data_IF_616225077989
#
_entry.id   IF_616225077989
#
_cell.length_a   1.000
_cell.length_b   1.000
_cell.length_c   1.000
_cell.angle_alpha   90.00
_cell.angle_beta   90.00
_cell.angle_gamma   90.00
#
_symmetry.space_group_name_H-M   'P 1'
#
loop_
_entity.id
_entity.type
_entity.pdbx_description
1 polymer ?
#
# COMPACT_ATOMS: atom_id res chain seq x y z
N UNK A 1 8.68 -19.36 9.70
CA UNK A 1 7.63 -18.08 10.01
C UNK A 1 7.26 -18.29 8.21
N UNK A 2 5.69 -17.78 8.05
CA UNK A 2 5.21 -17.36 6.94
C UNK A 2 5.91 -16.08 6.57
N UNK A 3 6.33 -16.14 5.18
CA UNK A 3 6.90 -14.77 4.12
C UNK A 3 5.39 -13.93 4.92
N UNK A 4 5.81 -12.56 4.99
CA UNK A 4 4.62 -11.69 4.95
C UNK A 4 4.79 -11.03 3.47
N UNK A 5 4.40 -10.97 2.69
CA UNK A 5 3.84 -10.53 1.24
C UNK A 5 2.88 -9.51 0.95
N UNK A 6 3.87 -8.46 0.16
CA UNK A 6 2.24 -7.30 0.47
C UNK A 6 2.21 -7.24 -1.68
N UNK A 7 1.37 -6.56 -1.84
CA UNK A 7 1.12 -6.22 -3.44
C UNK A 7 0.97 -4.48 -3.22
N UNK A 8 1.53 -4.03 -4.17
CA UNK A 8 1.60 -2.47 -4.08
C UNK A 8 1.27 -1.97 -5.45
N UNK A 9 0.09 -1.17 -5.60
CA UNK A 9 0.02 -0.49 -6.81
C UNK A 9 1.63 0.63 -7.48
N UNK A 10 2.33 0.02 -8.69
CA UNK A 10 3.66 0.54 -8.75
C UNK A 10 3.79 2.39 -9.03
N UNK A 11 2.41 2.62 -9.33
CA UNK A 11 2.12 3.83 -9.73
C UNK A 11 1.65 4.85 -8.53
N UNK A 12 1.00 4.73 -7.52
CA UNK A 12 0.47 5.44 -6.64
C UNK A 12 1.08 4.92 -4.89
N UNK A 13 1.85 3.77 -5.05
CA UNK A 13 2.11 2.84 -3.87
C UNK A 13 0.98 2.49 -3.22
N UNK A 14 -0.10 2.89 -3.27
CA UNK A 14 -0.82 2.32 -2.73
C UNK A 14 -1.02 0.47 -2.42
N UNK A 15 -1.37 -0.12 -1.23
CA UNK A 15 -0.56 -1.42 -0.81
C UNK A 15 -3.02 -1.91 -0.12
N UNK A 16 -3.47 -2.62 -1.63
CA UNK A 16 -4.66 -2.96 -1.12
C UNK A 16 -5.22 -3.93 0.11
N UNK A 17 -5.82 -3.85 0.54
CA UNK A 17 -6.24 -4.99 1.65
C UNK A 17 -6.36 -3.74 3.64
N UNK A 18 -7.26 -4.69 4.08
CA UNK A 18 -7.03 -4.34 5.66
C UNK A 18 -6.09 -3.92 6.23
N UNK A 19 -5.98 -2.88 6.85
CA UNK A 19 -4.75 -2.87 8.02
C UNK A 19 -5.51 -3.66 8.84
N UNK A 20 -4.39 -4.45 9.98
CA UNK A 20 -5.19 -5.62 10.99
C UNK A 20 -5.60 -4.89 12.17
N UNK A 21 -5.51 -3.65 12.48
CA UNK A 21 -5.81 -2.70 13.41
C UNK A 21 -7.07 -2.16 13.36
N UNK A 22 -7.29 -1.36 12.36
CA UNK A 22 -8.20 -0.45 12.32
C UNK A 22 -8.88 -1.18 10.96
N UNK A 23 -8.95 -2.16 10.36
CA UNK A 23 -9.66 -2.28 9.37
C UNK A 23 -9.95 -1.72 7.94
N UNK A 24 -9.55 -0.36 8.02
CA UNK A 24 -9.53 0.50 7.41
C UNK A 24 -8.67 0.33 6.14
N UNK A 25 -9.10 0.32 4.61
CA UNK A 25 -8.19 0.25 3.40
C UNK A 25 -7.58 1.32 2.78
N UNK A 26 -6.58 2.02 3.87
CA UNK A 26 -5.69 2.76 3.51
C UNK A 26 -4.27 2.81 3.98
N UNK A 27 -3.59 2.09 3.35
CA UNK A 27 -2.06 1.54 3.42
C UNK A 27 -1.69 1.99 1.94
N UNK A 28 -0.30 2.21 2.58
CA UNK A 28 0.81 2.85 1.75
C UNK A 28 1.89 2.06 2.07
N UNK A 29 2.42 1.79 0.45
CA UNK A 29 3.74 1.63 0.84
C UNK A 29 4.85 2.45 1.14
N UNK A 30 6.04 1.80 2.62
CA UNK A 30 7.00 2.73 3.01
C UNK A 30 8.50 2.06 3.01
N UNK A 31 9.08 2.94 2.61
CA UNK A 31 10.68 2.06 2.77
C UNK A 31 11.36 2.66 4.15
N UNK A 32 11.84 1.89 4.77
CA UNK A 32 12.77 2.26 6.04
C UNK A 32 14.04 2.52 5.67
N UNK A 33 15.28 2.85 6.42
CA UNK A 33 15.90 3.58 6.76
C UNK A 33 17.22 2.38 6.42
N UNK A 34 16.61 0.94 6.56
CA UNK A 34 17.45 -0.04 5.89
C UNK A 34 17.46 -0.56 5.08
N UNK A 35 16.26 0.15 4.08
CA UNK A 35 15.89 -0.04 2.40
C UNK A 35 15.09 -0.96 2.87
N UNK A 36 14.64 -1.67 3.79
CA UNK A 36 13.74 -2.77 3.90
C UNK A 36 12.33 -1.97 3.55
N UNK A 37 11.53 -2.73 2.80
CA UNK A 37 9.72 -2.13 2.52
C UNK A 37 9.05 -2.76 3.48
N UNK A 38 7.60 -2.07 3.46
CA UNK A 38 6.46 -2.32 4.61
C UNK A 38 5.45 -1.83 3.84
N UNK A 39 4.26 -1.91 4.89
CA UNK A 39 2.93 -0.65 4.49
C UNK A 39 2.80 0.16 5.65
N UNK A 40 2.66 1.29 5.61
CA UNK A 40 1.80 2.27 6.49
C UNK A 40 0.09 2.59 6.76
N UNK A 41 -0.44 2.31 7.74
CA UNK A 41 -1.67 2.48 7.70
C UNK A 41 -1.99 4.30 7.41
N UNK A 42 -2.18 4.49 6.50
CA UNK A 42 -2.61 6.50 7.09
C UNK A 42 -3.89 6.40 7.98
N UNK A 43 -4.52 5.70 8.18
CA UNK A 43 -5.90 5.87 8.70
C UNK A 43 -5.38 6.41 10.86
N UNK A 44 -4.48 5.27 10.58
CA UNK A 44 -4.18 5.13 12.56
C UNK A 44 -2.43 4.79 12.72
N UNK A 45 -1.95 5.17 11.34
CA UNK A 45 -0.30 5.29 11.82
C UNK A 45 0.62 3.21 12.04
N UNK A 46 -0.77 2.38 11.86
CA UNK A 46 -0.05 1.25 11.85
C UNK A 46 0.87 0.87 11.09
N UNK A 47 2.51 0.30 11.17
CA UNK A 47 3.56 0.18 10.81
C UNK A 47 3.77 -1.40 10.51
N UNK A 48 3.89 -2.39 9.05
CA UNK A 48 4.27 -3.43 9.09
C UNK A 48 5.87 -3.64 8.27
N UNK A 49 6.38 -4.11 8.49
CA UNK A 49 7.39 -4.87 7.47
C UNK A 49 6.75 -6.18 6.65
N UNK A 50 7.25 -5.99 5.21
CA UNK A 50 6.85 -7.14 4.44
C UNK A 50 8.55 -7.56 4.08
N UNK A 51 8.59 -9.00 3.82
CA UNK A 51 9.81 -9.80 3.49
C UNK A 51 9.49 -9.71 1.79
N UNK A 52 8.90 -9.27 0.81
CA UNK A 52 8.50 -9.60 -0.03
C UNK A 52 7.12 -8.03 -0.63
N UNK A 53 7.42 -7.21 -2.37
CA UNK A 53 6.50 -6.64 -2.38
C UNK A 53 6.51 -7.30 -3.88
N UNK A 54 5.03 -7.60 -4.07
CA UNK A 54 4.42 -7.84 -5.52
C UNK A 54 4.12 -6.71 -5.95
N UNK A 55 4.32 -6.16 -7.10
CA UNK A 55 3.62 -5.08 -7.76
C UNK A 55 3.04 -5.09 -8.48
N UNK A 56 1.89 -4.64 -8.54
CA UNK A 56 0.59 -4.79 -9.53
C UNK A 56 0.81 -2.75 -10.75
N UNK A 57 0.62 -3.68 -11.68
CA UNK A 57 0.63 -2.74 -13.23
C UNK A 57 -0.83 -2.16 -13.45
N UNK A 58 -1.21 -0.95 -13.66
CA UNK A 58 -2.10 -0.40 -14.12
C UNK A 58 -2.75 0.42 -12.99
N UNK A 59 -3.84 0.96 -13.50
CA UNK A 59 -4.55 2.23 -12.93
C UNK A 59 -4.76 1.69 -11.30
N UNK A 60 -4.91 2.58 -10.02
CA UNK A 60 -4.92 2.31 -8.85
C UNK A 60 -6.18 2.41 -8.99
N UNK A 61 -6.94 1.70 -8.07
CA UNK A 61 -8.87 1.73 -8.76
C UNK A 61 -9.59 2.78 -7.64
N UNK A 62 -8.55 3.15 -6.46
CA UNK A 62 -8.66 4.33 -5.37
C UNK A 62 -8.18 5.62 -6.07
N UNK A 63 -7.81 5.38 -7.09
CA UNK A 63 -7.07 6.79 -7.94
C UNK A 63 -8.05 6.76 -9.41
N UNK A 64 -8.72 5.92 -9.62
CA UNK A 64 -9.56 5.90 -10.62
C UNK A 64 -10.78 6.76 -11.06
N UNK A 65 -11.42 6.91 -9.69
CA UNK A 65 -12.20 7.91 -9.31
C UNK A 65 -11.81 9.46 -9.32
N UNK A 66 -10.28 10.10 -9.20
CA UNK A 66 -9.90 10.91 -9.31
C UNK A 66 -9.76 12.10 -10.87
N UNK A 67 -10.31 11.16 -11.92
CA UNK A 67 -10.23 11.58 -13.05
C UNK A 67 -11.51 12.13 -13.56
N UNK A 68 -12.14 12.82 -13.35
CA UNK A 68 -13.31 13.65 -14.01
C UNK A 68 -13.36 15.22 -13.71
N UNK A 69 -11.89 15.81 -13.67
CA UNK A 69 -11.74 17.61 -14.25
C UNK A 69 -10.92 17.62 -14.38
N UNK A 70 -10.20 17.25 -15.81
CA UNK A 70 -9.28 17.94 -16.78
C UNK A 70 -10.16 17.95 -17.83
N UNK A 71 -10.62 18.71 -18.42
CA UNK A 71 -10.82 19.60 -19.80
C UNK A 71 -12.38 20.40 -19.79
#
# INVERSE_FOLDING_TARGET
MSEVVIRAFRVSGYVPGPCSKCSKEERGLVMFEDYALGWECLSCGEVGRADRVEWIEGKDPAMAELKDEEE
#
